data_IF_165184362245
#
_entry.id   IF_165184362245
#
_cell.length_a   1.000
_cell.length_b   1.000
_cell.length_c   1.000
_cell.angle_alpha   90.00
_cell.angle_beta   90.00
_cell.angle_gamma   90.00
#
_symmetry.space_group_name_H-M   'P 1'
#
loop_
_entity.id
_entity.type
_entity.pdbx_description
1 polymer ?
#
# COMPACT_ATOMS: atom_id res chain seq x y z
N UNK A 1 -38.01 -28.01 -39.39
CA UNK A 1 -36.69 -27.49 -39.28
C UNK A 1 -36.46 -27.38 -37.43
N UNK A 2 -35.77 -28.19 -37.14
CA UNK A 2 -35.48 -28.72 -35.73
C UNK A 2 -34.52 -27.78 -34.90
N UNK A 3 -34.98 -26.82 -34.02
CA UNK A 3 -34.22 -26.48 -32.85
C UNK A 3 -33.82 -26.94 -31.79
N UNK A 4 -32.03 -26.90 -31.83
CA UNK A 4 -31.44 -27.69 -30.83
C UNK A 4 -31.21 -26.63 -29.91
N UNK A 5 -31.52 -27.05 -28.29
CA UNK A 5 -31.70 -26.88 -27.19
C UNK A 5 -30.18 -27.54 -26.66
N UNK A 6 -29.32 -26.55 -26.93
CA UNK A 6 -28.33 -26.85 -25.89
C UNK A 6 -28.66 -26.75 -24.32
N UNK A 7 -28.41 -27.27 -23.78
CA UNK A 7 -28.76 -27.61 -22.00
C UNK A 7 -27.25 -27.08 -21.61
N UNK A 8 -27.63 -26.41 -20.64
CA UNK A 8 -27.14 -25.57 -19.43
C UNK A 8 -26.63 -26.64 -18.45
N UNK A 9 -25.04 -27.24 -18.29
CA UNK A 9 -24.63 -27.77 -17.17
C UNK A 9 -24.18 -27.03 -16.19
N UNK A 10 -24.96 -27.93 -14.99
CA UNK A 10 -24.48 -27.05 -13.50
C UNK A 10 -22.56 -27.42 -13.37
N UNK A 11 -21.85 -26.38 -12.46
CA UNK A 11 -21.17 -26.72 -11.81
C UNK A 11 -20.79 -27.40 -11.19
N UNK A 12 -19.61 -28.44 -10.83
CA UNK A 12 -19.81 -29.74 -9.99
C UNK A 12 -19.45 -28.41 -8.44
N UNK A 13 -20.18 -29.75 -7.36
CA UNK A 13 -19.60 -28.68 -5.89
C UNK A 13 -18.87 -30.33 -5.62
N UNK A 14 -17.31 -29.37 -5.29
CA UNK A 14 -16.22 -29.77 -4.73
C UNK A 14 -16.80 -30.59 -3.42
N UNK A 15 -16.80 -31.31 -2.20
CA UNK A 15 -17.05 -31.78 -0.94
C UNK A 15 -15.98 -30.99 -0.39
N UNK A 16 -17.04 -30.15 1.10
CA UNK A 16 -15.57 -29.67 1.89
C UNK A 16 -15.40 -31.30 2.54
N UNK A 17 -14.01 -31.26 2.94
CA UNK A 17 -12.82 -32.38 3.36
C UNK A 17 -12.82 -32.09 4.63
N UNK A 18 -13.72 -32.46 5.76
CA UNK A 18 -13.18 -32.16 7.10
C UNK A 18 -12.48 -32.54 7.78
N UNK A 19 -11.65 -32.29 8.55
CA UNK A 19 -10.44 -32.47 9.01
C UNK A 19 -11.16 -32.80 10.36
N UNK A 20 -10.65 -34.08 10.69
CA UNK A 20 -10.67 -34.84 11.76
C UNK A 20 -9.82 -34.46 12.77
N UNK A 21 -9.73 -34.03 14.29
CA UNK A 21 -9.32 -33.57 15.19
C UNK A 21 -8.91 -34.85 15.54
N UNK A 22 -7.64 -34.77 15.59
CA UNK A 22 -6.70 -35.93 16.61
C UNK A 22 -6.94 -35.43 17.95
N UNK A 23 -7.45 -35.80 19.01
CA UNK A 23 -7.40 -36.09 20.47
C UNK A 23 -6.14 -36.59 20.93
N UNK A 24 -5.06 -35.51 21.52
CA UNK A 24 -4.19 -36.35 22.29
C UNK A 24 -4.25 -36.29 23.55
N UNK A 25 -4.50 -37.12 24.32
CA UNK A 25 -4.28 -37.17 25.91
C UNK A 25 -3.35 -36.59 26.18
N UNK A 26 -3.62 -36.04 28.06
CA UNK A 26 -3.00 -35.70 28.98
C UNK A 26 -2.06 -36.60 29.31
N UNK A 27 -1.17 -36.10 29.88
CA UNK A 27 0.44 -36.96 30.89
C UNK A 27 0.54 -35.90 31.49
N UNK A 28 -0.24 -35.58 33.19
CA UNK A 28 0.70 -34.73 33.77
C UNK A 28 2.11 -35.10 34.88
N UNK A 29 3.14 -34.63 34.25
CA UNK A 29 4.04 -34.55 35.48
C UNK A 29 4.37 -33.50 36.09
N UNK A 30 4.32 -33.14 37.19
CA UNK A 30 4.86 -32.33 38.12
C UNK A 30 5.98 -32.04 38.23
N UNK A 31 6.36 -30.95 38.71
CA UNK A 31 7.67 -30.15 39.43
C UNK A 31 8.50 -29.70 38.75
N UNK A 32 8.59 -27.94 38.91
CA UNK A 32 10.07 -27.53 38.47
C UNK A 32 9.24 -25.80 38.26
N UNK A 33 9.32 -25.38 39.07
CA UNK A 33 8.81 -23.92 38.75
C UNK A 33 9.89 -23.24 37.79
N UNK A 34 9.91 -22.52 37.06
CA UNK A 34 10.69 -21.54 36.10
C UNK A 34 9.75 -20.72 35.20
N UNK A 35 10.11 -19.18 36.31
CA UNK A 35 9.32 -18.34 35.81
C UNK A 35 9.40 -17.80 34.38
N UNK A 36 8.65 -17.93 33.56
CA UNK A 36 8.34 -18.17 32.09
C UNK A 36 8.34 -16.54 31.32
N UNK A 37 9.42 -15.42 31.80
CA UNK A 37 8.58 -14.30 31.24
C UNK A 37 8.29 -14.38 29.89
N UNK A 38 6.90 -14.05 29.43
CA UNK A 38 5.91 -14.27 28.09
C UNK A 38 6.83 -12.49 27.37
N UNK A 39 7.95 -13.01 26.50
CA UNK A 39 7.66 -11.78 25.36
C UNK A 39 6.48 -11.88 24.85
N UNK A 40 6.24 -10.84 24.89
CA UNK A 40 4.88 -10.29 23.93
C UNK A 40 5.69 -9.83 22.34
N UNK A 41 5.72 -10.34 21.17
CA UNK A 41 6.97 -9.92 20.48
C UNK A 41 5.45 -9.09 20.02
N UNK A 42 5.47 -8.02 20.06
CA UNK A 42 5.14 -6.77 18.79
C UNK A 42 5.36 -7.01 17.28
N UNK A 43 3.88 -8.00 16.73
CA UNK A 43 4.27 -8.10 15.10
C UNK A 43 3.83 -6.92 14.84
N UNK A 44 5.39 -6.50 14.79
CA UNK A 44 4.88 -5.39 13.48
C UNK A 44 4.10 -6.21 12.49
N UNK A 45 3.03 -5.29 11.84
CA UNK A 45 1.91 -5.79 11.05
C UNK A 45 2.35 -5.13 9.37
N UNK A 46 3.41 -5.66 8.98
CA UNK A 46 4.25 -5.44 7.72
C UNK A 46 2.69 -5.33 6.64
N UNK A 47 2.22 -4.02 6.01
CA UNK A 47 1.44 -4.22 5.41
C UNK A 47 1.43 -4.60 4.44
N UNK A 48 0.85 -5.92 3.45
CA UNK A 48 0.96 -6.69 2.26
C UNK A 48 0.80 -5.74 1.53
N UNK A 49 1.56 -5.58 0.02
CA UNK A 49 1.00 -4.79 -0.76
C UNK A 49 -0.53 -5.42 -1.56
N UNK A 50 -0.98 -6.47 -1.06
CA UNK A 50 -1.75 -7.19 -1.78
C UNK A 50 -3.50 -7.04 -1.08
N UNK A 51 -3.13 -5.54 -0.35
CA UNK A 51 -4.39 -5.68 1.07
C UNK A 51 -5.03 -4.64 0.16
N UNK A 52 -6.75 -5.26 0.04
CA UNK A 52 -7.51 -4.20 -1.20
C UNK A 52 -7.65 -2.73 0.05
N UNK A 53 -7.54 -1.54 -1.31
CA UNK A 53 -8.00 -0.46 -0.73
C UNK A 53 -8.99 0.03 -0.94
N UNK A 54 -9.43 0.63 0.87
CA UNK A 54 -10.80 0.79 0.41
C UNK A 54 -11.52 2.10 0.75
N UNK A 55 -10.50 3.16 1.38
CA UNK A 55 -10.73 4.31 1.83
C UNK A 55 -9.45 4.85 0.75
N UNK A 56 -9.88 6.42 0.65
CA UNK A 56 -8.91 7.25 0.07
C UNK A 56 -7.65 7.51 1.23
N UNK A 57 -8.22 7.48 2.20
CA UNK A 57 -6.58 7.34 3.07
C UNK A 57 -5.97 6.07 3.14
N UNK A 58 -6.57 5.26 2.93
CA UNK A 58 -5.74 3.85 2.37
C UNK A 58 -4.73 3.77 1.00
N UNK A 59 -5.51 4.66 0.41
CA UNK A 59 -4.52 5.07 -1.33
C UNK A 59 -3.51 5.90 -1.03
N UNK A 60 -3.59 7.23 0.20
CA UNK A 60 -2.86 7.80 0.54
C UNK A 60 -1.42 7.09 1.11
N UNK A 61 -2.05 6.59 2.15
CA UNK A 61 -0.86 5.65 2.98
C UNK A 61 -0.01 4.58 2.04
N UNK A 62 -0.34 4.13 1.09
CA UNK A 62 -0.20 3.45 0.06
C UNK A 62 0.87 3.94 -0.75
N UNK A 63 0.60 5.37 -1.19
CA UNK A 63 1.03 5.92 -2.03
C UNK A 63 2.51 6.55 -1.00
N UNK A 64 2.48 7.09 -0.11
CA UNK A 64 3.38 7.06 0.88
C UNK A 64 4.55 6.17 1.49
N UNK A 65 4.25 4.95 1.45
CA UNK A 65 4.91 3.88 1.23
C UNK A 65 5.56 3.63 0.00
N UNK A 66 5.50 4.11 -1.33
CA UNK A 66 5.91 3.95 -1.95
C UNK A 66 6.99 5.73 -2.35
N UNK A 67 6.65 5.95 -1.76
CA UNK A 67 7.80 7.80 -1.16
C UNK A 67 9.31 7.50 -1.26
N UNK A 68 9.70 7.58 -2.09
CA UNK A 68 11.49 7.82 -1.83
C UNK A 68 12.06 9.09 -2.28
N UNK A 69 12.25 10.13 -1.49
CA UNK A 69 13.13 11.20 -1.86
C UNK A 69 14.29 11.26 -2.61
N UNK A 70 14.61 11.40 -3.39
CA UNK A 70 15.91 11.78 -4.39
C UNK A 70 16.85 11.50 -3.35
N UNK A 71 18.34 10.92 -3.27
CA UNK A 71 19.85 10.97 -2.69
C UNK A 71 20.15 12.41 -2.63
N UNK A 72 20.80 12.23 -1.25
CA UNK A 72 20.75 13.16 -0.86
C UNK A 72 21.77 14.50 -0.79
N UNK A 73 22.87 14.16 -2.38
CA UNK A 73 23.71 14.86 -3.14
C UNK A 73 22.83 15.39 -4.03
N UNK A 74 21.42 15.16 -4.41
CA UNK A 74 20.49 15.85 -5.32
C UNK A 74 19.18 16.40 -4.30
N UNK A 75 19.30 16.27 -3.27
CA UNK A 75 18.12 16.91 -2.60
C UNK A 75 18.35 17.90 -1.75
N UNK A 76 17.21 18.61 -1.66
CA UNK A 76 16.93 19.94 -0.34
C UNK A 76 16.02 18.84 0.90
N UNK A 77 16.56 18.65 1.90
CA UNK A 77 15.93 18.23 3.08
C UNK A 77 14.62 19.18 3.27
N UNK A 78 13.52 19.29 3.51
CA UNK A 78 12.89 19.76 3.93
C UNK A 78 11.94 20.77 2.00
N UNK A 79 11.94 20.26 1.44
CA UNK A 79 11.02 20.47 0.04
C UNK A 79 9.88 19.89 0.35
N UNK A 80 8.91 20.16 -0.60
CA UNK A 80 7.67 20.13 -0.86
C UNK A 80 7.12 20.25 -1.89
N UNK A 81 6.85 18.81 -2.35
CA UNK A 81 5.51 18.83 -3.82
C UNK A 81 4.62 18.09 -3.69
N UNK A 82 3.38 19.24 -4.70
CA UNK A 82 2.35 18.62 -4.48
C UNK A 82 1.67 18.24 -6.10
N UNK A 83 1.32 16.98 -5.38
CA UNK A 83 1.23 16.47 -7.04
C UNK A 83 -0.68 16.75 -6.86
N UNK A 84 -1.35 16.54 -7.81
CA UNK A 84 -2.37 16.23 -8.24
C UNK A 84 -2.15 14.72 -9.41
N UNK A 85 -3.20 14.29 -8.80
CA UNK A 85 -3.39 13.06 -10.02
C UNK A 85 -4.61 12.17 -9.87
N UNK A 86 -5.54 11.40 -10.61
CA UNK A 86 -6.66 10.25 -10.66
C UNK A 86 -6.23 9.13 -10.97
N UNK A 87 -7.19 8.37 -10.71
CA UNK A 87 -6.91 6.57 -11.15
C UNK A 87 -8.01 6.42 -11.62
N UNK A 88 -7.84 5.28 -12.60
CA UNK A 88 -8.92 4.31 -13.22
C UNK A 88 -9.65 3.48 -12.03
N UNK A 89 -11.17 2.95 -12.15
CA UNK A 89 -11.24 1.86 -11.50
C UNK A 89 -10.50 0.94 -11.26
N UNK A 90 -9.41 0.50 -12.03
CA UNK A 90 -8.57 -0.75 -11.36
C UNK A 90 -7.46 -0.50 -11.26
N UNK A 91 -7.40 1.27 -10.53
CA UNK A 91 -6.21 1.43 -9.96
C UNK A 91 -5.19 2.04 -10.71
N UNK A 92 -4.88 1.84 -12.27
CA UNK A 92 -4.37 2.31 -13.02
C UNK A 92 -4.35 4.13 -13.20
N UNK A 93 -3.03 4.72 -13.06
CA UNK A 93 -3.22 6.26 -13.29
C UNK A 93 -4.19 6.50 -14.36
N UNK A 94 -4.81 7.70 -14.23
CA UNK A 94 -5.77 7.96 -15.25
C UNK A 94 -5.10 9.76 -15.56
N UNK A 95 -4.59 9.39 -16.76
CA UNK A 95 -3.58 10.87 -17.65
C UNK A 95 -2.55 10.89 -16.84
N UNK A 96 -2.10 12.21 -17.17
CA UNK A 96 -0.49 12.58 -16.45
C UNK A 96 -0.82 13.13 -15.01
N UNK A 97 0.13 13.09 -14.32
CA UNK A 97 -0.10 13.58 -12.89
C UNK A 97 0.63 15.02 -13.33
N UNK A 98 0.22 15.69 -12.20
CA UNK A 98 0.72 17.01 -12.41
C UNK A 98 1.12 18.00 -11.60
N UNK A 99 2.08 18.22 -11.21
CA UNK A 99 3.24 18.96 -10.20
C UNK A 99 2.16 20.29 -10.15
N UNK A 100 1.47 20.61 -8.62
CA UNK A 100 0.78 21.90 -8.43
C UNK A 100 1.57 22.83 -7.78
N UNK A 101 2.23 22.18 -7.19
CA UNK A 101 3.31 23.41 -6.07
C UNK A 101 4.80 22.18 -5.55
N UNK A 102 5.31 23.40 -5.68
CA UNK A 102 6.90 23.04 -5.26
C UNK A 102 7.12 24.04 -4.49
N UNK A 103 8.38 24.00 -3.41
CA UNK A 103 8.52 24.80 -2.70
C UNK A 103 9.58 25.55 -3.04
N UNK A 104 9.38 26.89 -2.32
CA UNK A 104 10.51 27.66 -3.26
C UNK A 104 12.44 27.33 -2.73
N UNK A 105 13.10 28.46 -3.22
CA UNK A 105 14.31 27.84 -2.80
C UNK A 105 15.49 26.62 -2.92
N UNK A 106 14.73 25.79 -4.18
CA UNK A 106 15.77 24.50 -4.37
C UNK A 106 15.84 24.98 -5.90
N UNK A 107 17.12 24.44 -6.58
CA UNK A 107 17.73 24.80 -7.64
C UNK A 107 16.41 24.33 -8.81
N UNK A 108 16.96 24.41 -10.28
CA UNK A 108 16.06 23.71 -10.97
C UNK A 108 16.06 22.16 -11.19
N UNK A 109 17.98 21.72 -10.76
CA UNK A 109 18.34 20.38 -10.92
C UNK A 109 17.53 19.30 -9.64
N UNK A 110 17.66 20.19 -7.96
CA UNK A 110 16.49 19.70 -7.24
C UNK A 110 15.61 19.30 -7.77
N UNK A 111 14.70 20.24 -8.23
CA UNK A 111 13.06 20.32 -8.48
C UNK A 111 13.27 19.18 -9.79
N UNK A 112 14.22 18.84 -10.39
CA UNK A 112 14.06 17.66 -11.49
C UNK A 112 14.00 16.49 -10.34
N UNK A 113 15.27 16.20 -9.54
CA UNK A 113 15.03 15.39 -9.06
C UNK A 113 14.01 14.80 -8.20
N UNK A 114 13.16 15.73 -7.74
CA UNK A 114 11.81 15.10 -7.10
C UNK A 114 11.47 14.86 -8.17
N UNK A 115 10.72 15.99 -9.10
CA UNK A 115 9.46 15.03 -10.42
C UNK A 115 10.13 14.16 -11.00
N UNK A 116 10.97 13.31 -10.90
CA UNK A 116 12.10 12.28 -11.06
C UNK A 116 11.08 11.35 -10.06
N UNK A 117 11.66 11.54 -8.94
CA UNK A 117 11.13 10.52 -7.62
C UNK A 117 9.69 10.53 -7.85
N UNK A 118 8.89 11.29 -7.92
CA UNK A 118 7.67 11.60 -7.57
C UNK A 118 7.13 10.28 -9.30
N UNK A 119 7.68 10.55 -10.24
CA UNK A 119 7.33 9.46 -11.57
C UNK A 119 7.47 8.65 -11.29
N UNK A 120 8.94 8.19 -10.31
CA UNK A 120 9.00 6.81 -9.60
C UNK A 120 8.64 5.87 -8.81
N UNK A 121 7.58 7.17 -8.25
CA UNK A 121 7.05 6.54 -6.77
C UNK A 121 5.43 5.87 -7.47
N UNK A 122 5.07 6.99 -8.55
CA UNK A 122 3.64 6.41 -9.15
C UNK A 122 3.88 5.17 -10.11
N UNK A 123 4.81 4.98 -11.20
CA UNK A 123 5.36 3.52 -11.47
C UNK A 123 5.43 2.94 -10.40
N UNK A 124 5.97 2.78 -9.21
CA UNK A 124 6.32 1.66 -8.14
C UNK A 124 4.96 1.74 -7.57
N UNK A 125 3.94 2.05 -7.49
CA UNK A 125 2.83 2.10 -6.75
C UNK A 125 1.53 1.44 -7.57
N UNK A 126 1.70 2.15 -8.64
CA UNK A 126 0.64 1.79 -9.82
C UNK A 126 0.89 0.45 -10.43
N UNK A 127 -0.18 -0.56 -10.53
CA UNK A 127 -2.04 -0.47 -10.39
C UNK A 127 -1.60 -0.87 -8.74
N UNK A 128 -2.47 0.41 -8.02
CA UNK A 128 -3.31 0.26 -6.66
C UNK A 128 -4.29 -0.62 -6.41
N UNK A 129 -4.16 -1.67 -5.64
CA UNK A 129 -5.61 -2.40 -5.45
C UNK A 129 -6.81 -2.05 -5.00
N UNK A 130 -7.32 -1.53 -5.69
CA UNK A 130 -8.69 -0.85 -5.07
C UNK A 130 -9.72 -1.84 -4.87
N UNK A 131 -10.57 -1.76 -4.09
CA UNK A 131 -11.95 -2.72 -3.86
C UNK A 131 -12.94 -1.91 -5.50
N UNK A 132 -13.80 -3.01 -5.72
CA UNK A 132 -14.26 -2.47 -6.86
C UNK A 132 -15.49 -1.14 -6.35
N UNK A 133 -16.18 -1.03 -4.58
CA UNK A 133 -16.50 0.15 -4.10
C UNK A 133 -16.17 1.68 -4.36
N UNK A 134 -14.66 1.42 -3.99
CA UNK A 134 -13.39 2.45 -3.96
C UNK A 134 -13.13 3.13 -5.52
N UNK A 135 -13.04 1.82 -6.12
CA UNK A 135 -12.89 2.19 -7.79
C UNK A 135 -14.13 2.72 -8.47
N UNK A 136 -15.13 2.71 -7.95
CA UNK A 136 -16.26 3.05 -8.56
C UNK A 136 -16.43 4.47 -7.92
N UNK A 137 -16.17 4.53 -6.89
CA UNK A 137 -16.22 6.13 -6.13
C UNK A 137 -14.97 7.34 -6.46
N UNK A 138 -13.72 6.78 -6.64
CA UNK A 138 -13.06 7.63 -6.70
C UNK A 138 -12.34 7.57 -9.01
N UNK A 139 -12.86 6.60 -9.78
CA UNK A 139 -12.38 6.89 -10.78
C UNK A 139 -12.63 8.34 -11.46
N UNK A 140 -11.64 8.80 -12.19
CA UNK A 140 -11.71 9.63 -13.22
C UNK A 140 -11.56 10.95 -11.89
N UNK A 141 -11.52 11.05 -10.86
CA UNK A 141 -11.75 12.18 -9.81
C UNK A 141 -10.55 12.52 -9.69
N UNK A 142 -9.88 14.15 -9.90
CA UNK A 142 -9.05 14.58 -9.55
C UNK A 142 -8.78 14.30 -8.02
N UNK A 143 -7.52 14.16 -6.82
CA UNK A 143 -7.03 14.26 -5.60
C UNK A 143 -5.64 14.91 -5.78
N UNK A 144 -5.22 15.44 -4.56
CA UNK A 144 -3.77 16.09 -4.32
C UNK A 144 -3.17 15.29 -3.20
N UNK A 145 -1.96 15.09 -3.74
CA UNK A 145 -1.23 14.40 -2.01
C UNK A 145 -0.12 15.44 -2.05
N UNK A 146 0.47 15.77 -0.83
CA UNK A 146 1.78 16.28 -0.79
C UNK A 146 2.17 15.65 -0.06
N UNK A 147 3.92 15.66 -0.40
CA UNK A 147 4.76 14.97 -0.37
C UNK A 147 6.02 15.69 0.24
N UNK A 148 6.78 15.19 1.11
CA UNK A 148 7.50 16.05 1.75
C UNK A 148 9.04 15.33 2.62
N UNK A 149 10.05 16.04 2.27
CA UNK A 149 11.27 15.27 2.50
C UNK A 149 11.78 15.92 3.82
N UNK A 150 11.63 14.61 4.42
CA UNK A 150 11.55 14.98 5.86
C UNK A 150 12.69 14.23 6.95
N UNK A 151 13.75 14.02 5.89
CA UNK A 151 14.81 12.66 6.66
C UNK A 151 15.23 14.04 7.86
N UNK A 152 15.58 15.09 7.41
CA UNK A 152 16.17 15.73 8.55
C UNK A 152 15.47 15.67 9.39
N UNK A 153 14.66 15.80 9.85
CA UNK A 153 13.36 15.74 10.93
C UNK A 153 13.48 14.15 12.14
N UNK A 154 13.45 13.02 10.85
CA UNK A 154 13.57 11.98 11.10
C UNK A 154 15.32 11.68 12.42
N UNK A 155 16.65 12.47 11.64
CA UNK A 155 17.28 12.24 12.11
C UNK A 155 17.37 13.20 13.41
N UNK A 156 17.25 14.16 13.47
CA UNK A 156 16.91 14.91 14.81
C UNK A 156 16.55 14.37 15.81
N UNK A 157 14.97 13.05 15.68
CA UNK A 157 14.47 12.38 16.59
C UNK A 157 15.45 11.28 17.17
N UNK A 158 16.35 10.92 16.27
CA UNK A 158 17.30 9.54 16.63
C UNK A 158 18.70 9.89 17.69
N UNK A 159 18.40 11.63 17.89
CA UNK A 159 20.10 11.87 18.79
C UNK A 159 19.50 11.16 20.13
N UNK A 160 20.68 9.90 20.73
CA UNK A 160 20.58 9.84 21.63
C UNK A 160 20.75 10.73 23.16
#
# INVERSE_FOLDING_TARGET
MRTAQRGCRPPDRHPFRRQTRLAMTASAHLVGGTLAIAMVATGAVAQTRDQPLNTLTDVIAALRACWAPPPMDQSRPGMQITVQMSFRRNGELFGQPRITFESGGASDDERLAYRIAVAKMLKRCAPLPFTDALGNAIAGRPFTMRLIDNRKLKQAENIP
#
